data_IF_117737336913
#
_entry.id   IF_117737336913
#
_cell.length_a   1.000
_cell.length_b   1.000
_cell.length_c   1.000
_cell.angle_alpha   90.00
_cell.angle_beta   90.00
_cell.angle_gamma   90.00
#
_symmetry.space_group_name_H-M   'P 1'
#
loop_
_entity.id
_entity.type
_entity.pdbx_description
1 polymer ?
#
# COMPACT_ATOMS: atom_id res chain seq x y z
N UNK A 1 -5.11 -19.08 -12.27
CA UNK A 1 -4.00 -17.79 -12.91
C UNK A 1 -3.62 -17.05 -12.00
N UNK A 2 -4.46 -15.92 -11.21
CA UNK A 2 -3.98 -15.54 -10.31
C UNK A 2 -3.17 -15.22 -8.98
N UNK A 3 -3.17 -16.64 -8.47
CA UNK A 3 -1.98 -17.04 -7.19
C UNK A 3 -0.51 -17.47 -7.94
N UNK A 4 -0.92 -18.01 -9.34
CA UNK A 4 0.56 -18.29 -10.11
C UNK A 4 1.06 -16.97 -10.36
N UNK A 5 0.67 -15.84 -10.86
CA UNK A 5 1.05 -14.78 -11.41
C UNK A 5 1.40 -14.05 -9.96
N UNK A 6 0.81 -13.97 -8.65
CA UNK A 6 1.13 -13.14 -7.50
C UNK A 6 2.67 -13.74 -6.91
N UNK A 7 2.50 -15.34 -7.01
CA UNK A 7 3.68 -15.79 -6.51
C UNK A 7 4.96 -15.92 -7.34
N UNK A 8 4.87 -15.41 -8.77
CA UNK A 8 6.05 -15.53 -9.44
C UNK A 8 6.37 -13.62 -9.64
N UNK A 9 5.56 -12.86 -9.32
CA UNK A 9 5.60 -11.28 -8.98
C UNK A 9 6.39 -11.05 -8.33
N UNK A 10 6.07 -12.05 -6.41
CA UNK A 10 6.56 -11.56 -5.65
C UNK A 10 7.63 -11.85 -5.80
N UNK A 11 8.22 -13.29 -6.37
CA UNK A 11 9.51 -13.72 -6.31
C UNK A 11 10.33 -12.77 -7.32
N UNK A 12 10.02 -12.51 -7.92
CA UNK A 12 10.43 -11.88 -9.51
C UNK A 12 10.62 -10.23 -8.51
N UNK A 13 9.46 -9.91 -7.48
CA UNK A 13 10.14 -8.87 -7.16
C UNK A 13 11.47 -8.35 -6.20
N UNK A 14 11.49 -9.35 -5.20
CA UNK A 14 12.93 -9.91 -4.50
C UNK A 14 13.92 -10.39 -5.24
N UNK A 15 13.53 -11.09 -6.69
CA UNK A 15 14.76 -10.68 -7.61
C UNK A 15 15.63 -9.57 -8.25
N UNK A 16 14.38 -9.07 -8.56
CA UNK A 16 14.79 -7.68 -9.35
C UNK A 16 14.91 -6.44 -8.88
N UNK A 17 14.92 -6.31 -7.33
CA UNK A 17 15.26 -5.27 -6.57
C UNK A 17 15.47 -3.98 -6.78
N UNK A 18 16.62 -4.23 -7.98
CA UNK A 18 17.05 -3.44 -8.69
C UNK A 18 16.28 -2.36 -9.58
N UNK A 19 15.31 -2.87 -10.25
CA UNK A 19 14.25 -2.35 -10.96
C UNK A 19 13.61 -0.79 -10.79
N UNK A 20 13.88 -0.33 -9.65
CA UNK A 20 13.11 0.51 -8.87
C UNK A 20 12.82 1.83 -9.37
N UNK A 21 14.04 2.01 -10.93
CA UNK A 21 13.89 3.30 -11.64
C UNK A 21 12.61 3.58 -12.67
N UNK A 22 11.97 2.49 -12.65
CA UNK A 22 11.31 2.21 -14.15
C UNK A 22 9.70 2.01 -13.49
N UNK A 23 9.23 1.89 -11.92
CA UNK A 23 8.11 1.91 -11.03
C UNK A 23 7.88 3.45 -10.90
N UNK A 24 8.31 4.25 -10.99
CA UNK A 24 8.13 5.68 -11.07
C UNK A 24 6.67 6.29 -11.47
N UNK A 25 5.79 6.54 -10.71
CA UNK A 25 4.42 7.40 -11.11
C UNK A 25 4.33 9.16 -10.65
N UNK A 26 5.65 9.46 -10.77
CA UNK A 26 6.04 10.80 -10.64
C UNK A 26 5.16 11.42 -12.08
N UNK A 27 5.05 10.75 -13.14
CA UNK A 27 4.75 11.83 -14.10
C UNK A 27 3.28 11.43 -14.01
N UNK A 28 2.47 10.42 -13.42
CA UNK A 28 1.30 10.20 -12.99
C UNK A 28 0.46 11.46 -12.15
N UNK A 29 1.03 11.33 -11.16
CA UNK A 29 0.77 12.42 -10.32
C UNK A 29 1.22 13.70 -10.17
N UNK A 30 2.64 14.53 -11.03
CA UNK A 30 2.61 15.59 -12.04
C UNK A 30 0.94 15.83 -12.84
N UNK A 31 0.06 14.59 -13.44
CA UNK A 31 -0.54 15.33 -14.40
C UNK A 31 -2.02 15.20 -13.54
N UNK A 32 -2.11 14.88 -12.36
CA UNK A 32 -3.14 15.01 -11.54
C UNK A 32 -2.73 16.07 -10.81
N UNK A 33 -2.09 16.53 -10.36
CA UNK A 33 -1.86 17.70 -9.82
C UNK A 33 -1.92 19.05 -10.41
N UNK A 34 -1.61 18.78 -11.94
CA UNK A 34 -1.97 19.97 -13.21
C UNK A 34 -3.40 19.71 -13.37
N UNK A 35 -3.93 18.39 -14.01
CA UNK A 35 -5.33 18.48 -14.13
C UNK A 35 -6.49 18.95 -12.67
N UNK A 36 -6.42 18.28 -11.42
CA UNK A 36 -6.66 19.66 -10.35
C UNK A 36 -6.64 20.71 -10.32
N UNK A 37 -4.82 21.28 -10.53
CA UNK A 37 -4.92 22.72 -10.44
C UNK A 37 -6.20 23.46 -11.90
N UNK A 38 -5.73 22.53 -13.11
CA UNK A 38 -6.47 23.40 -14.52
C UNK A 38 -8.34 22.67 -14.27
N UNK A 39 -8.92 22.06 -13.88
CA UNK A 39 -9.63 22.21 -13.71
C UNK A 39 -10.23 22.19 -12.36
N UNK A 40 -10.59 23.12 -11.24
CA UNK A 40 -10.92 23.44 -10.11
C UNK A 40 -12.47 23.77 -10.18
N UNK A 41 -13.39 23.87 -11.49
CA UNK A 41 -14.52 23.95 -11.48
C UNK A 41 -15.66 23.05 -11.63
N UNK A 42 -16.59 22.89 -10.85
CA UNK A 42 -17.56 21.73 -11.19
C UNK A 42 -18.16 21.58 -12.54
N UNK A 43 -18.18 20.43 -13.31
CA UNK A 43 -18.39 18.85 -12.01
C UNK A 43 -17.31 18.32 -11.95
N UNK A 44 -15.80 18.82 -12.39
CA UNK A 44 -14.38 18.40 -12.20
C UNK A 44 -13.90 18.45 -11.11
N UNK A 45 -13.61 19.44 -9.95
CA UNK A 45 -14.07 19.10 -8.32
C UNK A 45 -14.88 18.75 -7.84
N UNK A 46 -14.85 17.31 -7.60
CA UNK A 46 -15.13 16.23 -6.90
C UNK A 46 -15.65 14.32 -7.55
N UNK A 47 -16.23 13.71 -7.05
CA UNK A 47 -16.00 12.22 -7.25
C UNK A 47 -15.44 11.84 -9.07
N UNK A 48 -16.71 13.02 -9.91
CA UNK A 48 -16.42 12.85 -11.37
C UNK A 48 -15.19 13.11 -11.89
N UNK A 49 -14.05 13.84 -11.43
CA UNK A 49 -12.62 14.38 -11.93
C UNK A 49 -11.84 13.17 -11.00
N UNK A 50 -12.09 12.65 -10.34
CA UNK A 50 -11.55 10.96 -9.83
C UNK A 50 -11.50 10.26 -10.71
N UNK A 51 -12.68 9.99 -11.14
CA UNK A 51 -13.03 8.75 -12.05
C UNK A 51 -12.70 8.99 -13.28
N UNK A 52 -12.86 10.06 -13.57
CA UNK A 52 -11.89 10.35 -15.26
C UNK A 52 -10.62 10.58 -15.22
N UNK A 53 -9.79 10.59 -14.17
CA UNK A 53 -8.27 10.31 -14.12
C UNK A 53 -7.76 9.07 -13.98
N UNK A 54 -8.97 8.38 -12.89
CA UNK A 54 -8.53 6.87 -12.91
C UNK A 54 -8.95 5.59 -13.94
N UNK A 55 -10.37 5.98 -14.33
CA UNK A 55 -11.25 4.95 -15.12
C UNK A 55 -10.75 4.90 -16.55
N UNK A 56 -9.90 5.67 -16.96
CA UNK A 56 -9.32 5.25 -18.21
C UNK A 56 -8.23 4.14 -18.57
N UNK A 57 -7.06 4.66 -17.30
CA UNK A 57 -6.13 3.88 -17.29
C UNK A 57 -6.58 2.49 -17.01
N UNK A 58 -7.87 2.34 -15.70
CA UNK A 58 -7.93 1.16 -15.51
C UNK A 58 -8.32 0.26 -16.81
N UNK A 59 -9.43 0.57 -17.67
CA UNK A 59 -10.41 0.36 -18.43
C UNK A 59 -8.95 -0.04 -19.61
N UNK A 60 -8.24 0.63 -19.68
CA UNK A 60 -6.83 0.59 -20.89
C UNK A 60 -6.34 -1.09 -20.31
N UNK A 61 -5.95 -1.22 -19.45
CA UNK A 61 -5.51 -1.98 -18.72
C UNK A 61 -6.16 -3.49 -18.75
N UNK A 62 -7.66 -3.46 -18.60
CA UNK A 62 -8.12 -4.39 -18.82
C UNK A 62 -8.60 -4.61 -19.86
N UNK A 63 -8.87 -3.98 -21.28
CA UNK A 63 -8.70 -4.24 -22.24
C UNK A 63 -7.68 -4.83 -23.04
N UNK A 64 -6.63 -4.38 -22.55
CA UNK A 64 -5.07 -5.02 -23.16
C UNK A 64 -5.24 -6.81 -22.42
N UNK A 65 -5.54 -7.17 -21.41
CA UNK A 65 -5.59 -8.07 -20.40
C UNK A 65 -6.59 -9.23 -21.26
N UNK A 66 -7.93 -8.14 -21.82
CA UNK A 66 -8.81 -9.20 -22.48
C UNK A 66 -8.33 -9.65 -23.36
N UNK A 67 -7.71 -8.82 -24.51
CA UNK A 67 -7.17 -8.46 -25.99
C UNK A 67 -5.72 -9.56 -26.02
N UNK A 68 -5.05 -9.81 -24.86
CA UNK A 68 -4.14 -10.62 -24.52
C UNK A 68 -4.37 -11.54 -24.17
N UNK A 69 -5.40 -12.29 -23.34
CA UNK A 69 -5.67 -13.39 -23.49
C UNK A 69 -6.27 -14.19 -24.31
N UNK A 70 -7.33 -13.24 -25.37
CA UNK A 70 -7.77 -13.81 -26.75
C UNK A 70 -6.51 -14.03 -27.46
N UNK A 71 -5.62 -14.00 -28.01
CA UNK A 71 -4.50 -13.56 -28.35
C UNK A 71 -4.06 -15.42 -27.85
N UNK A 72 -3.06 -14.99 -26.67
CA UNK A 72 -2.00 -16.03 -26.19
C UNK A 72 -2.14 -15.53 -25.06
N UNK A 73 -2.96 -17.28 -24.02
CA UNK A 73 -3.28 -16.99 -22.30
C UNK A 73 -1.79 -16.56 -21.99
N UNK A 74 -0.50 -17.36 -22.09
CA UNK A 74 0.42 -17.07 -21.51
C UNK A 74 0.68 -15.70 -21.15
N UNK A 75 0.71 -14.65 -22.45
CA UNK A 75 0.84 -13.01 -22.58
C UNK A 75 -0.12 -12.09 -21.56
N UNK A 76 -1.07 -13.01 -21.27
CA UNK A 76 -2.01 -12.13 -20.32
C UNK A 76 -1.23 -12.75 -18.89
N UNK A 77 -0.63 -13.94 -18.94
CA UNK A 77 -0.42 -14.16 -17.74
C UNK A 77 1.54 -13.26 -17.44
N UNK A 78 1.89 -13.01 -18.20
CA UNK A 78 3.15 -11.94 -18.20
C UNK A 78 2.56 -10.54 -18.21
N UNK A 79 1.94 -9.70 -18.96
CA UNK A 79 0.54 -8.53 -18.60
C UNK A 79 0.43 -8.74 -17.26
N UNK A 80 -0.50 -9.37 -16.73
CA UNK A 80 -0.48 -9.27 -15.02
C UNK A 80 0.20 -9.32 -14.04
N UNK A 81 1.48 -10.26 -14.37
CA UNK A 81 2.68 -10.32 -13.52
C UNK A 81 3.38 -9.15 -13.40
N UNK A 82 3.62 -8.50 -14.88
CA UNK A 82 4.20 -7.53 -15.17
C UNK A 82 3.85 -6.15 -14.32
N UNK A 83 2.75 -5.95 -14.66
CA UNK A 83 1.46 -4.92 -14.29
C UNK A 83 1.16 -4.86 -12.20
N UNK A 84 1.45 -5.88 -11.84
CA UNK A 84 1.06 -6.36 -10.73
C UNK A 84 2.22 -5.74 -10.08
N UNK A 85 3.50 -6.57 -10.51
CA UNK A 85 5.12 -6.27 -10.27
C UNK A 85 5.40 -4.56 -10.54
N UNK A 86 4.69 -3.60 -11.27
CA UNK A 86 4.30 -2.34 -11.47
C UNK A 86 3.59 -1.87 -10.10
N UNK A 87 2.46 -2.04 -10.11
CA UNK A 87 1.56 -1.54 -8.74
C UNK A 87 1.82 -1.72 -7.61
N UNK A 88 2.93 -2.98 -7.15
CA UNK A 88 3.97 -2.99 -5.90
C UNK A 88 4.94 -2.08 -5.33
N UNK A 89 5.61 -0.90 -6.00
CA UNK A 89 6.37 -0.12 -6.46
C UNK A 89 7.03 0.36 -6.18
N UNK A 90 7.47 1.32 -6.36
CA UNK A 90 9.41 1.83 -6.49
C UNK A 90 10.19 1.65 -5.66
N UNK A 91 9.90 1.71 -3.93
CA UNK A 91 10.87 1.63 -3.12
C UNK A 91 10.91 0.26 -2.57
N UNK A 92 11.85 -0.61 -2.25
CA UNK A 92 12.38 -1.62 -1.49
C UNK A 92 12.22 -1.14 0.19
N UNK A 93 11.38 -1.36 1.23
CA UNK A 93 10.92 -1.19 1.97
C UNK A 93 12.43 -1.15 2.68
N UNK A 94 13.16 -1.72 2.58
CA UNK A 94 14.39 -2.14 3.26
C UNK A 94 15.48 -1.18 2.67
N UNK A 95 15.71 -0.78 1.38
CA UNK A 95 16.35 0.46 0.79
C UNK A 95 16.02 2.02 1.81
N UNK A 96 14.76 1.73 1.55
CA UNK A 96 14.71 3.27 2.34
C UNK A 96 15.01 3.20 3.79
N UNK A 97 14.77 2.17 4.61
CA UNK A 97 15.26 1.79 5.56
C UNK A 97 16.98 2.25 5.73
N UNK A 98 17.15 1.49 5.00
CA UNK A 98 18.93 1.41 5.13
C UNK A 98 19.37 3.39 4.83
N UNK A 99 18.53 3.77 3.91
CA UNK A 99 18.92 5.58 4.00
C UNK A 99 18.65 6.46 4.81
N UNK A 100 18.11 5.55 5.71
CA UNK A 100 17.08 6.70 6.59
C UNK A 100 18.38 6.19 8.59
N UNK A 101 18.62 4.90 7.83
CA UNK A 101 19.70 4.20 9.03
C UNK A 101 21.45 5.10 8.76
N UNK A 102 21.43 4.95 7.90
CA UNK A 102 22.99 5.42 7.42
C UNK A 102 22.80 6.89 7.97
N UNK A 103 21.86 7.84 7.21
CA UNK A 103 22.17 8.93 7.83
C UNK A 103 21.75 9.22 9.88
N UNK A 104 21.21 8.42 10.19
CA UNK A 104 21.02 8.33 11.53
C UNK A 104 22.54 8.00 12.27
N UNK A 105 23.30 6.99 11.52
CA UNK A 105 24.21 6.90 12.00
C UNK A 105 25.31 7.60 11.74
N UNK A 106 25.24 8.43 10.49
CA UNK A 106 26.33 9.29 10.69
C UNK A 106 25.86 10.99 11.41
N UNK A 107 24.82 10.60 12.19
CA UNK A 107 24.80 11.92 12.67
C UNK A 107 24.31 13.62 12.14
N UNK A 108 23.89 13.19 10.85
CA UNK A 108 22.90 14.03 10.03
C UNK A 108 21.72 13.78 10.36
N UNK A 109 21.41 14.59 11.29
CA UNK A 109 19.93 15.20 11.92
C UNK A 109 19.25 15.85 11.08
N UNK A 110 19.36 16.76 10.24
CA UNK A 110 18.82 17.01 9.05
C UNK A 110 18.55 16.20 7.81
N UNK A 111 19.39 15.40 7.38
CA UNK A 111 18.98 14.65 6.16
C UNK A 111 18.36 13.04 7.09
N UNK A 112 18.41 12.62 8.05
CA UNK A 112 17.43 11.81 8.52
C UNK A 112 15.66 12.75 8.74
N UNK A 113 15.90 13.55 9.20
CA UNK A 113 14.59 14.40 8.90
C UNK A 113 13.81 14.76 7.67
N UNK A 114 14.90 14.51 6.47
CA UNK A 114 14.51 14.80 4.97
C UNK A 114 14.18 13.65 4.77
N UNK A 115 14.87 12.30 4.83
CA UNK A 115 14.41 10.63 4.43
C UNK A 115 13.47 10.26 5.12
N UNK A 116 13.00 10.86 6.46
CA UNK A 116 12.23 10.09 7.23
C UNK A 116 10.75 11.09 6.67
N UNK A 117 10.52 12.19 6.19
CA UNK A 117 9.55 12.81 5.73
C UNK A 117 8.96 12.62 4.63
N UNK A 118 10.13 11.83 3.78
CA UNK A 118 9.74 11.67 2.53
C UNK A 118 9.32 10.15 2.52
N UNK A 119 10.03 9.35 3.19
CA UNK A 119 9.20 8.05 3.97
C UNK A 119 7.56 8.03 4.41
N UNK A 120 7.46 9.03 5.15
CA UNK A 120 6.23 8.70 6.10
C UNK A 120 5.60 9.55 5.38
N UNK A 121 5.71 10.30 4.58
CA UNK A 121 4.53 11.37 3.97
C UNK A 121 4.40 12.94 4.55
N UNK A 122 4.84 12.76 6.17
CA UNK A 122 4.55 13.64 6.93
C UNK A 122 5.72 14.65 7.45
N UNK A 123 6.00 15.36 8.20
CA UNK A 123 7.16 16.17 8.82
C UNK A 123 7.15 15.23 10.19
N UNK A 124 8.62 14.81 10.50
CA UNK A 124 8.61 13.96 11.90
C UNK A 124 9.18 14.68 13.12
N UNK A 125 8.91 15.23 13.80
CA UNK A 125 9.12 15.44 15.07
C UNK A 125 9.84 15.00 16.08
N UNK A 126 10.61 15.72 16.75
CA UNK A 126 11.49 15.47 18.03
C UNK A 126 13.00 14.81 17.81
N UNK A 127 13.46 14.48 18.70
CA UNK A 127 15.00 13.63 18.88
C UNK A 127 14.91 12.84 17.64
N UNK A 128 16.02 12.39 17.29
CA UNK A 128 16.82 11.29 16.31
C UNK A 128 16.15 9.98 16.35
N UNK A 129 16.17 9.69 18.11
CA UNK A 129 15.54 8.59 17.92
C UNK A 129 14.20 8.49 18.19
N UNK A 130 13.40 9.96 18.00
CA UNK A 130 11.42 9.59 18.10
C UNK A 130 11.66 9.46 16.58
N UNK A 131 12.16 10.72 15.67
CA UNK A 131 11.91 9.87 14.77
C UNK A 131 11.96 8.82 13.41
N UNK A 132 13.14 8.13 14.31
CA UNK A 132 13.40 6.38 13.90
C UNK A 132 12.03 5.34 14.10
N UNK A 133 11.83 5.64 15.76
CA UNK A 133 10.78 5.09 16.15
C UNK A 133 9.05 5.20 15.36
N UNK A 134 8.98 6.51 14.87
CA UNK A 134 8.46 7.28 13.71
C UNK A 134 8.42 6.58 12.83
N UNK A 135 9.44 6.71 12.23
CA UNK A 135 9.95 5.69 10.77
C UNK A 135 9.42 4.07 11.16
N UNK A 136 9.91 3.52 11.84
CA UNK A 136 9.62 2.42 12.18
C UNK A 136 8.48 1.76 12.52
N UNK A 137 7.33 2.74 13.38
CA UNK A 137 5.67 2.31 13.14
C UNK A 137 5.06 2.72 12.27
N UNK A 138 6.20 3.30 11.30
CA UNK A 138 5.47 3.85 10.29
C UNK A 138 5.67 2.71 8.83
N UNK A 139 6.22 1.89 9.27
CA UNK A 139 6.37 0.43 8.20
C UNK A 139 5.20 -0.43 7.85
N UNK A 140 4.01 -0.42 9.06
CA UNK A 140 3.44 -1.48 9.19
C UNK A 140 1.76 -0.32 8.08
N UNK A 141 2.17 0.99 8.08
CA UNK A 141 1.66 1.67 7.10
C UNK A 141 2.05 1.24 5.46
N UNK A 142 3.56 1.27 5.41
CA UNK A 142 3.62 1.23 4.14
C UNK A 142 3.78 -0.15 3.46
N UNK A 143 3.63 -1.01 4.32
CA UNK A 143 3.82 -2.71 4.11
C UNK A 143 2.31 -2.55 3.45
N UNK A 144 1.18 -2.23 4.91
CA UNK A 144 0.06 -2.46 3.75
C UNK A 144 -0.42 -1.72 2.61
N UNK A 145 -0.15 -0.43 2.33
CA UNK A 145 0.36 0.26 0.77
C UNK A 145 0.99 -0.05 -0.26
N UNK A 146 1.58 -1.04 0.23
CA UNK A 146 2.85 -1.69 -0.73
C UNK A 146 2.30 -2.82 -1.24
N UNK A 147 1.91 -3.80 0.07
CA UNK A 147 2.29 -5.42 -0.39
C UNK A 147 0.67 -6.25 0.16
N UNK A 148 -0.11 -5.31 1.38
CA UNK A 148 -1.18 -6.30 1.41
C UNK A 148 -2.62 -5.65 0.59
N UNK A 149 -2.31 -3.95 0.54
CA UNK A 149 -3.50 -3.51 -0.48
C UNK A 149 -3.28 -3.57 -1.91
N UNK A 150 -2.40 -4.11 -2.43
CA UNK A 150 -1.81 -4.65 -3.65
C UNK A 150 -2.65 -5.73 -3.97
N UNK A 151 -1.62 -6.97 -3.07
CA UNK A 151 -2.25 -7.79 -3.05
C UNK A 151 -3.74 -8.42 -2.96
N UNK A 152 -4.48 -7.72 -1.90
CA UNK A 152 -5.75 -8.26 -1.49
C UNK A 152 -6.35 -7.68 -2.75
N UNK A 153 -6.21 -6.14 -3.35
CA UNK A 153 -7.01 -5.86 -4.55
C UNK A 153 -6.69 -6.75 -5.67
N UNK A 154 -5.38 -7.47 -6.03
CA UNK A 154 -5.13 -8.21 -6.93
C UNK A 154 -5.92 -9.47 -6.60
N UNK A 155 -6.30 -9.97 -5.21
CA UNK A 155 -6.89 -11.39 -5.50
C UNK A 155 -8.38 -11.19 -5.73
N UNK A 156 -8.92 -9.94 -5.28
CA UNK A 156 -10.22 -9.72 -5.10
C UNK A 156 -10.68 -9.39 -6.79
N UNK A 157 -10.07 -8.39 -7.51
CA UNK A 157 -10.15 -7.82 -9.30
C UNK A 157 -9.32 -7.87 -9.65
N UNK A 158 -8.19 -9.10 -9.75
CA UNK A 158 -7.39 -9.07 -10.66
C UNK A 158 -6.17 -8.22 -10.83
N UNK A 159 -5.81 -8.22 -12.13
CA UNK A 159 -4.84 -7.02 -12.21
C UNK A 159 -5.43 -5.73 -12.44
N UNK A 160 -6.87 -5.74 -12.46
CA UNK A 160 -7.60 -4.17 -12.61
C UNK A 160 -7.55 -3.59 -11.20
N UNK A 161 -7.95 -4.65 -9.85
CA UNK A 161 -7.91 -4.22 -8.67
C UNK A 161 -6.68 -3.41 -8.15
N UNK A 162 -5.59 -4.13 -8.50
CA UNK A 162 -4.03 -3.94 -8.63
C UNK A 162 -3.46 -2.21 -8.82
N UNK A 163 -4.06 -2.12 -10.02
CA UNK A 163 -4.03 -0.79 -10.51
C UNK A 163 -4.96 0.41 -10.06
N UNK A 164 -6.35 -0.29 -10.03
CA UNK A 164 -7.22 0.53 -9.12
C UNK A 164 -6.81 1.52 -7.83
N UNK A 165 -6.22 0.16 -6.91
CA UNK A 165 -5.80 0.60 -5.72
C UNK A 165 -4.28 1.80 -5.96
N UNK A 166 -3.61 1.56 -6.61
CA UNK A 166 -2.33 1.86 -6.80
C UNK A 166 -2.64 3.59 -7.58
N UNK A 167 -3.42 3.64 -8.45
CA UNK A 167 -4.28 4.61 -8.78
C UNK A 167 -4.81 5.68 -7.88
N UNK A 168 -5.61 5.05 -6.91
CA UNK A 168 -6.26 5.62 -6.16
C UNK A 168 -5.63 6.27 -4.72
N UNK A 169 -4.41 5.80 -4.42
CA UNK A 169 -3.41 6.10 -3.63
C UNK A 169 -2.47 6.65 -4.08
N UNK A 170 -2.05 7.14 -5.36
CA UNK A 170 -1.08 8.23 -5.90
C UNK A 170 -2.15 8.99 -6.20
N UNK A 171 -3.52 9.10 -6.47
CA UNK A 171 -4.42 10.14 -7.27
C UNK A 171 -4.37 11.32 -5.55
N UNK A 172 -4.82 10.54 -4.54
CA UNK A 172 -5.10 10.49 -2.62
C UNK A 172 -3.39 11.49 -2.76
N UNK A 173 -2.83 11.00 -2.64
CA UNK A 173 -1.68 11.75 -2.12
C UNK A 173 -1.08 13.06 -3.32
N UNK A 174 -1.28 12.61 -4.91
CA UNK A 174 -0.83 14.33 -5.69
C UNK A 174 -2.21 15.14 -5.16
N UNK A 175 -3.11 14.71 -4.78
CA UNK A 175 -4.34 15.81 -4.24
C UNK A 175 -3.89 16.37 -3.23
N UNK A 176 -3.15 15.92 -2.39
CA UNK A 176 -2.33 16.68 -0.96
C UNK A 176 -3.55 16.50 0.07
N UNK A 177 -3.53 17.28 1.08
CA UNK A 177 -4.60 17.31 2.14
C UNK A 177 -6.13 17.26 1.98
N UNK A 178 -7.01 16.78 1.65
CA UNK A 178 -8.22 16.66 1.81
C UNK A 178 -8.63 15.34 2.75
N UNK A 179 -10.12 16.04 3.42
CA UNK A 179 -10.72 14.76 4.19
C UNK A 179 -11.61 13.77 3.39
N UNK A 180 -12.22 12.84 4.02
CA UNK A 180 -13.26 12.26 3.43
C UNK A 180 -14.47 12.59 3.47
N UNK A 181 -14.64 13.48 3.99
CA UNK A 181 -16.13 14.31 4.70
C UNK A 181 -16.97 15.42 3.29
N UNK A 182 -15.03 15.85 2.70
CA UNK A 182 -15.25 16.88 1.38
C UNK A 182 -15.57 16.67 0.39
N UNK A 183 -16.13 17.60 -0.49
CA UNK A 183 -16.83 16.65 -1.72
C UNK A 183 -15.99 17.49 -3.02
N UNK A 184 -15.39 17.70 -2.47
CA UNK A 184 -13.52 18.18 -3.64
C UNK A 184 -13.06 17.27 -4.38
N UNK A 185 -12.40 17.23 -4.98
CA UNK A 185 -11.20 16.70 -6.06
C UNK A 185 -10.64 15.86 -4.52
N UNK A 186 -10.13 16.58 -3.51
CA UNK A 186 -8.84 15.37 -2.87
C UNK A 186 -9.70 14.82 -1.29
N UNK A 187 -10.69 15.11 -0.98
CA UNK A 187 -11.39 14.24 -0.48
C UNK A 187 -12.29 13.09 -1.35
N UNK A 188 -12.91 13.45 -2.01
CA UNK A 188 -13.17 12.39 -3.54
C UNK A 188 -11.82 11.37 -3.68
N UNK A 189 -10.70 12.00 -3.91
CA UNK A 189 -9.42 10.78 -3.93
C UNK A 189 -9.40 10.31 -2.72
N UNK A 190 -9.18 10.89 -1.22
CA UNK A 190 -9.18 10.05 -0.34
C UNK A 190 -10.58 8.76 0.02
N UNK A 191 -11.39 9.17 0.21
CA UNK A 191 -12.50 8.53 -0.16
C UNK A 191 -12.54 7.09 -0.83
N UNK A 192 -11.82 7.70 -2.16
CA UNK A 192 -11.91 5.78 -3.09
C UNK A 192 -10.64 5.26 -2.74
N UNK A 193 -9.57 6.42 -2.28
CA UNK A 193 -8.44 5.47 -1.47
C UNK A 193 -8.79 4.48 -0.24
N UNK A 194 -9.67 5.17 0.48
CA UNK A 194 -9.95 4.78 1.80
C UNK A 194 -10.94 3.53 1.39
N UNK A 195 -11.78 3.37 0.60
CA UNK A 195 -12.53 2.17 0.10
C UNK A 195 -12.06 0.89 -0.46
N UNK A 196 -10.77 1.41 -1.17
CA UNK A 196 -10.07 0.37 -1.60
C UNK A 196 -9.16 -0.53 -0.71
N UNK A 197 -9.03 0.58 0.60
CA UNK A 197 -7.80 0.30 1.48
C UNK A 197 -8.63 -0.39 3.33
N UNK A 198 -10.05 -0.56 2.76
CA UNK A 198 -10.73 -0.47 3.90
C UNK A 198 -10.67 -2.56 4.17
N UNK A 199 -10.90 -3.22 2.81
CA UNK A 199 -10.34 -4.88 3.61
C UNK A 199 -8.92 -4.46 3.56
N UNK A 200 -7.92 -4.52 2.98
CA UNK A 200 -6.15 -4.63 3.14
C UNK A 200 -6.11 -4.48 4.54
N UNK A 201 -6.23 -3.11 4.72
CA UNK A 201 -5.73 -2.53 6.37
C UNK A 201 -6.15 -3.56 7.26
N UNK A 202 -7.64 -4.03 7.03
CA UNK A 202 -7.91 -4.96 8.27
C UNK A 202 -7.32 -6.39 8.23
N UNK A 203 -6.80 -6.84 6.93
CA UNK A 203 -6.40 -8.37 6.91
C UNK A 203 -5.16 -8.40 7.34
N UNK A 204 -4.39 -7.05 6.85
CA UNK A 204 -3.03 -6.58 7.41
C UNK A 204 -2.89 -6.84 9.10
N UNK A 205 -3.90 -5.76 9.51
CA UNK A 205 -3.92 -6.27 11.11
C UNK A 205 -3.61 -7.26 12.06
N UNK A 206 -4.93 -8.42 11.23
CA UNK A 206 -4.88 -9.67 11.47
C UNK A 206 -3.60 -10.43 10.75
N UNK A 207 -3.42 -10.33 9.89
CA UNK A 207 -1.59 -11.01 9.70
C UNK A 207 -0.89 -10.51 11.24
N UNK A 208 -0.90 -9.03 11.28
CA UNK A 208 -0.03 -8.80 12.67
C UNK A 208 -0.28 -9.50 13.90
N UNK A 209 -1.30 -9.76 13.88
CA UNK A 209 -2.09 -10.19 15.21
C UNK A 209 -1.50 -11.50 14.98
N UNK A 210 -1.46 -12.64 13.64
CA UNK A 210 -1.38 -14.12 13.45
C UNK A 210 0.45 -14.10 13.73
N UNK A 211 0.83 -13.00 13.26
CA UNK A 211 2.52 -13.15 12.89
C UNK A 211 2.72 -13.20 14.23
N UNK A 212 2.57 -12.41 15.23
CA UNK A 212 3.24 -12.00 16.69
C UNK A 212 2.22 -11.63 18.07
N UNK A 213 2.14 -11.32 18.67
CA UNK A 213 1.87 -11.11 20.10
C UNK A 213 -0.23 -11.04 19.75
N UNK A 214 -0.70 -12.25 19.51
CA UNK A 214 -2.32 -11.88 18.65
C UNK A 214 -3.32 -11.15 20.21
N UNK A 215 -2.63 -11.28 21.39
CA UNK A 215 -3.49 -10.88 22.37
C UNK A 215 -3.23 -8.90 22.82
N UNK A 216 -1.90 -8.76 22.53
CA UNK A 216 -1.75 -6.93 22.11
C UNK A 216 -2.73 -6.93 21.05
N UNK A 217 -2.32 -7.25 19.57
CA UNK A 217 -2.72 -6.93 18.19
C UNK A 217 -4.44 -6.63 18.48
N UNK A 218 -5.19 -8.06 19.32
CA UNK A 218 -6.31 -7.81 18.76
C UNK A 218 -7.45 -7.01 19.65
N UNK A 219 -6.59 -6.21 20.34
CA UNK A 219 -7.45 -4.93 21.22
C UNK A 219 -6.90 -3.87 19.70
N UNK A 220 -6.07 -3.58 19.10
CA UNK A 220 -6.21 -2.83 18.11
C UNK A 220 -7.22 -2.54 17.33
N UNK A 221 -7.69 -4.15 16.69
CA UNK A 221 -8.90 -4.61 15.97
C UNK A 221 -10.10 -4.05 16.10
N UNK A 222 -10.65 -3.91 18.49
CA UNK A 222 -11.54 -3.10 18.49
C UNK A 222 -11.64 -1.54 17.93
N UNK A 223 -10.16 -1.02 17.58
CA UNK A 223 -10.82 0.62 17.47
C UNK A 223 -11.36 0.00 15.34
N UNK A 224 -11.10 -0.92 15.36
CA UNK A 224 -11.63 -1.02 13.44
C UNK A 224 -13.55 -1.73 13.99
N UNK A 225 -13.72 -2.21 15.00
CA UNK A 225 -14.92 -2.80 15.35
C UNK A 225 -16.08 -1.23 15.67
N UNK A 226 -15.20 -0.48 16.12
CA UNK A 226 -16.00 1.04 16.48
C UNK A 226 -16.57 1.38 15.74
N UNK A 227 -16.41 1.54 14.57
CA UNK A 227 -16.84 1.97 12.97
C UNK A 227 -16.41 1.06 12.00
N UNK A 228 -17.19 0.17 11.82
CA UNK A 228 -16.61 -1.36 10.88
C UNK A 228 -16.87 -0.79 9.65
N UNK A 229 -17.63 0.64 8.87
CA UNK A 229 -17.79 1.01 7.92
C UNK A 229 -16.63 2.29 7.21
N UNK A 230 -16.09 2.64 8.39
CA UNK A 230 -14.58 3.82 8.27
C UNK A 230 -13.80 3.98 6.98
N UNK A 231 -14.05 4.50 6.17
CA UNK A 231 -12.59 5.02 4.94
C UNK A 231 -12.06 6.05 5.32
N UNK A 232 -11.79 6.68 6.46
CA UNK A 232 -10.77 7.31 6.90
C UNK A 232 -9.28 6.53 7.09
N UNK A 233 -8.53 7.14 5.95
CA UNK A 233 -6.94 6.25 6.18
C UNK A 233 -6.43 6.80 7.25
N UNK A 234 -6.54 8.03 7.93
CA UNK A 234 -6.08 8.07 9.22
C UNK A 234 -6.09 7.41 10.37
N UNK A 235 -7.26 6.65 10.13
CA UNK A 235 -8.06 5.55 11.00
C UNK A 235 -7.45 4.51 10.76
N UNK A 236 -7.17 3.72 9.31
CA UNK A 236 -6.44 2.86 8.98
C UNK A 236 -4.84 3.18 9.38
N UNK A 237 -4.51 3.89 9.18
CA UNK A 237 -3.02 3.83 9.45
C UNK A 237 -2.64 3.93 11.31
N UNK A 238 -3.32 4.63 11.56
CA UNK A 238 -3.72 4.54 13.15
C UNK A 238 -3.27 2.78 13.36
N UNK A 239 -4.77 2.24 13.49
CA UNK A 239 -5.12 0.80 13.82
C UNK A 239 -3.74 -0.04 13.30
N UNK A 240 -3.05 0.50 12.03
CA UNK A 240 -1.71 -0.68 11.72
C UNK A 240 -0.67 -0.24 12.57
N UNK A 241 -0.40 1.10 12.81
CA UNK A 241 0.59 0.92 13.41
C UNK A 241 0.14 0.77 14.84
N UNK A 242 -0.89 0.38 15.61
CA UNK A 242 -1.20 0.22 17.19
C UNK A 242 -1.11 -1.52 16.71
N UNK A 243 -1.50 -1.82 15.69
CA UNK A 243 -1.78 -3.41 15.82
C UNK A 243 0.04 -3.65 15.47
N UNK A 244 0.76 -3.51 14.74
CA UNK A 244 1.89 -3.75 14.31
C UNK A 244 2.99 -3.55 15.67
N UNK A 245 3.07 -2.71 16.24
CA UNK A 245 3.61 -1.87 17.66
C UNK A 245 3.50 -2.85 18.31
N UNK A 246 2.05 -2.99 18.95
CA UNK A 246 1.45 -4.36 20.12
C UNK A 246 1.89 -5.51 19.82
N UNK A 247 1.49 -6.18 18.22
CA UNK A 247 2.03 -7.46 17.92
C UNK A 247 4.16 -7.58 18.53
N UNK A 248 4.37 -6.65 18.38
CA UNK A 248 5.83 -6.72 18.64
C UNK A 248 6.04 -6.63 20.23
N UNK A 249 4.86 -6.07 21.69
CA UNK A 249 5.44 -6.13 22.73
C UNK A 249 5.57 -7.43 23.15
N UNK A 250 6.43 -7.70 23.98
CA UNK A 250 7.51 -8.63 24.23
C UNK A 250 8.14 -9.40 23.57
N UNK A 251 8.96 -8.91 22.23
CA UNK A 251 10.16 -8.97 21.50
C UNK A 251 11.03 -8.54 22.44
N UNK A 252 12.48 -9.34 22.43
CA UNK A 252 13.46 -8.88 22.98
C UNK A 252 14.18 -6.89 22.70
N UNK A 253 14.01 -7.00 21.37
CA UNK A 253 14.13 -5.57 20.87
C UNK A 253 12.85 -5.35 19.77
N UNK A 254 12.05 -4.06 20.32
CA UNK A 254 11.63 -3.37 19.41
C UNK A 254 12.08 -2.56 18.46
N UNK A 255 12.84 -3.39 17.26
CA UNK A 255 13.89 -2.62 16.52
C UNK A 255 13.18 -2.28 14.89
N UNK A 256 13.80 -1.45 13.86
CA UNK A 256 13.57 -2.12 12.76
C UNK A 256 13.30 -3.20 12.10
N UNK A 257 14.18 -4.44 12.60
CA UNK A 257 14.89 -5.44 11.77
C UNK A 257 13.73 -6.66 12.62
N UNK A 258 13.12 -6.61 13.33
CA UNK A 258 11.78 -6.78 14.48
C UNK A 258 10.91 -6.61 13.70
N UNK A 259 10.51 -5.24 13.23
CA UNK A 259 9.38 -5.07 12.52
C UNK A 259 9.23 -5.62 11.29
N UNK A 260 10.31 -5.38 10.35
CA UNK A 260 10.55 -6.22 9.12
C UNK A 260 10.39 -7.75 8.96
N UNK A 261 10.48 -8.40 10.14
CA UNK A 261 10.27 -9.70 10.37
C UNK A 261 8.78 -10.06 10.40
N UNK A 262 8.25 -9.37 11.38
CA UNK A 262 6.82 -9.56 11.71
C UNK A 262 6.05 -8.89 10.35
N UNK A 263 6.76 -8.16 9.42
CA UNK A 263 5.73 -7.91 8.48
C UNK A 263 6.00 -8.96 7.42
N UNK A 264 7.24 -9.99 7.50
CA UNK A 264 6.98 -10.52 6.26
C UNK A 264 6.70 -11.97 6.90
N UNK A 265 6.53 -12.12 8.42
CA UNK A 265 6.11 -13.12 8.97
C UNK A 265 4.41 -12.97 8.40
N UNK A 266 4.17 -12.01 8.19
CA UNK A 266 2.55 -11.73 8.29
C UNK A 266 1.75 -11.92 6.81
N UNK A 267 3.20 -11.43 6.20
CA UNK A 267 2.39 -11.60 4.83
C UNK A 267 2.57 -13.47 4.12
N UNK A 268 3.52 -13.88 4.85
CA UNK A 268 3.75 -15.97 4.42
C UNK A 268 2.21 -16.06 5.13
N UNK A 269 1.74 -15.93 6.15
CA UNK A 269 0.76 -16.51 6.21
C UNK A 269 -0.25 -15.30 5.68
N UNK A 270 -0.26 -14.22 5.45
CA UNK A 270 -1.43 -13.68 4.25
C UNK A 270 -1.47 -14.73 2.80
N UNK A 271 -0.22 -14.67 2.66
CA UNK A 271 0.15 -16.16 0.93
C UNK A 271 -0.44 -17.09 1.24
N UNK A 272 -0.30 -17.82 2.30
CA UNK A 272 -0.67 -18.72 2.70
C UNK A 272 -1.91 -19.19 2.27
N UNK A 273 -2.90 -18.07 2.91
CA UNK A 273 -4.33 -18.01 3.24
C UNK A 273 -5.12 -17.68 2.17
N UNK A 274 -4.31 -16.67 1.06
CA UNK A 274 -5.34 -16.23 -0.39
C UNK A 274 -5.50 -17.84 -1.26
N UNK A 275 -3.95 -18.60 -1.04
CA UNK A 275 -3.94 -19.86 -1.59
C UNK A 275 -4.82 -20.80 -1.09
N UNK A 276 -4.73 -21.34 0.07
CA UNK A 276 -5.87 -22.57 0.66
C UNK A 276 -7.26 -21.37 -0.01
N UNK A 277 -7.71 -20.81 -0.01
CA UNK A 277 -8.82 -19.88 -0.62
C UNK A 277 -8.78 -20.81 -1.89
N UNK A 278 -8.25 -20.13 -2.86
CA UNK A 278 -7.64 -20.36 -4.25
C UNK A 278 -7.95 -21.86 -4.66
N UNK A 279 -7.11 -22.84 -3.75
CA UNK A 279 -6.99 -23.92 -3.97
C UNK A 279 -8.33 -24.69 -3.41
N UNK A 280 -9.41 -24.29 -2.55
CA UNK A 280 -10.18 -24.52 -2.19
C UNK A 280 -11.85 -24.09 -2.75
N UNK A 281 -11.44 -23.70 -3.46
CA UNK A 281 -12.00 -22.72 -5.15
C UNK A 281 -11.92 -23.86 -5.61
N UNK A 282 -10.99 -24.48 -6.01
CA UNK A 282 -10.78 -25.80 -7.68
C UNK A 282 -11.23 -26.90 -7.10
N UNK A 283 -11.33 -27.51 -5.61
CA UNK A 283 -11.43 -28.75 -5.09
C UNK A 283 -12.58 -29.02 -5.01
N UNK A 284 -13.80 -27.89 -4.78
CA UNK A 284 -15.46 -28.03 -4.71
C UNK A 284 -16.35 -27.83 -5.53
#
# INVERSE_FOLDING_TARGET
MTLFVLLTALVLDRMLGHLQSWRRFDGYMRLVARLERRFSAWPWNGPLGVMLVVAPLVFLAGIAHYFLLWLFWPLAFLWDGALLLYTLGPINLEDGIQCVMDRYLRGDVQGLRREAQAFLGYSPAGSPGEILGQVRDGLFVEADRRLFGAIVNFALFGVMGALLYRLAERTAIAAGHGRVDDMDFAGAAWRLFGVMDWLPARLAVLGYALAGNFHGAWRAMRDFFEDPWSVDIGRHARCLRLAGVRALEGAEDASIASTLALIDRALVVFLGSVGLVTVGYWAG
#
